data_IF_713640738658
#
_entry.id   IF_713640738658
#
_cell.length_a   1.000
_cell.length_b   1.000
_cell.length_c   1.000
_cell.angle_alpha   90.00
_cell.angle_beta   90.00
_cell.angle_gamma   90.00
#
_symmetry.space_group_name_H-M   'P 1'
#
loop_
_entity.id
_entity.type
_entity.pdbx_description
1 polymer ?
#
# COMPACT_ATOMS: atom_id res chain seq x y z
N UNK A 1 13.21 -3.24 45.18
CA UNK A 1 12.22 -2.41 44.23
C UNK A 1 12.92 -1.63 43.82
N UNK A 2 13.02 -2.13 41.92
CA UNK A 2 13.62 -1.03 41.56
C UNK A 2 13.05 0.40 41.12
N UNK A 3 13.26 0.72 40.67
CA UNK A 3 12.31 2.53 40.91
C UNK A 3 11.44 2.69 39.45
N UNK A 4 10.50 2.53 39.31
CA UNK A 4 9.79 2.89 38.02
C UNK A 4 10.03 4.14 37.23
N UNK A 5 10.70 5.28 37.52
CA UNK A 5 10.69 6.59 37.25
C UNK A 5 12.11 7.29 36.39
N UNK A 6 12.89 6.17 36.43
CA UNK A 6 14.03 6.84 35.28
C UNK A 6 13.79 6.05 33.97
N UNK A 7 12.80 6.50 33.38
CA UNK A 7 12.52 6.54 31.78
C UNK A 7 13.29 7.74 31.77
N UNK A 8 14.75 7.76 31.57
CA UNK A 8 15.19 8.89 31.06
C UNK A 8 14.51 9.35 29.77
N UNK A 9 14.55 10.86 29.17
CA UNK A 9 13.67 11.23 28.14
C UNK A 9 15.25 11.03 27.48
N UNK A 10 14.99 10.44 26.45
CA UNK A 10 15.81 10.14 25.72
C UNK A 10 15.04 10.26 24.22
N UNK A 11 16.14 11.40 23.38
CA UNK A 11 16.02 11.87 22.16
C UNK A 11 16.93 11.12 21.37
N UNK A 12 16.62 10.55 19.58
CA UNK A 12 17.12 10.08 19.07
C UNK A 12 16.86 10.34 17.60
N UNK A 13 18.19 10.63 17.42
CA UNK A 13 19.00 11.47 15.82
C UNK A 13 19.70 10.01 14.60
N UNK A 14 18.99 10.51 13.98
CA UNK A 14 19.33 9.74 12.69
C UNK A 14 19.96 10.13 11.55
N UNK A 15 21.27 9.60 11.15
CA UNK A 15 21.79 10.18 9.79
C UNK A 15 22.34 8.66 9.00
N UNK A 16 22.09 9.08 7.55
CA UNK A 16 22.73 8.01 6.51
C UNK A 16 23.72 8.39 5.86
N UNK A 17 24.13 7.10 5.42
CA UNK A 17 25.62 7.26 4.72
C UNK A 17 26.03 6.21 3.57
N UNK A 18 26.16 6.55 2.16
CA UNK A 18 26.22 5.71 1.06
C UNK A 18 27.89 5.54 1.64
N UNK A 19 28.40 3.95 1.69
CA UNK A 19 29.62 3.58 1.86
C UNK A 19 30.53 2.79 0.36
N UNK A 20 30.76 3.19 -0.21
CA UNK A 20 31.81 3.39 -1.79
C UNK A 20 31.19 3.38 -2.83
N UNK A 21 30.14 4.49 -2.82
CA UNK A 21 29.42 5.28 -3.46
C UNK A 21 29.95 6.16 -4.35
N UNK A 22 30.05 7.01 -5.30
CA UNK A 22 30.59 8.08 -5.76
C UNK A 22 30.33 9.37 -4.83
N UNK A 23 28.72 8.95 -4.07
CA UNK A 23 28.60 10.25 -3.00
C UNK A 23 28.47 10.29 -2.16
N UNK A 24 29.86 9.12 -1.67
CA UNK A 24 30.08 8.77 -0.43
C UNK A 24 30.87 10.43 0.34
N UNK A 25 31.63 11.26 -0.23
CA UNK A 25 32.15 12.18 0.16
C UNK A 25 31.14 13.70 0.18
N UNK A 26 29.80 13.65 -0.02
CA UNK A 26 28.69 14.12 0.13
C UNK A 26 28.79 13.96 1.92
N UNK A 27 28.21 15.26 2.82
CA UNK A 27 28.02 14.77 4.39
C UNK A 27 26.53 14.15 3.72
N UNK A 28 26.65 13.27 5.01
CA UNK A 28 25.67 12.17 5.18
C UNK A 28 24.29 13.18 4.77
N UNK A 29 23.29 13.42 4.20
CA UNK A 29 21.78 14.13 4.08
C UNK A 29 21.48 13.22 5.10
N UNK A 30 20.78 14.36 5.88
CA UNK A 30 19.72 14.09 7.76
C UNK A 30 18.72 13.48 6.97
N UNK A 31 18.37 12.46 8.18
CA UNK A 31 17.24 11.76 8.16
C UNK A 31 16.19 13.08 9.19
N UNK A 32 14.79 13.63 8.10
CA UNK A 32 14.27 14.56 8.38
C UNK A 32 13.21 13.70 9.98
N UNK A 33 12.99 13.78 10.69
CA UNK A 33 12.54 13.22 11.88
C UNK A 33 10.85 13.95 11.31
N UNK A 34 9.90 12.63 11.36
CA UNK A 34 8.81 12.60 10.60
C UNK A 34 7.94 12.16 11.90
N UNK A 35 8.56 11.96 13.17
CA UNK A 35 7.83 11.57 14.46
C UNK A 35 8.84 11.63 15.32
N UNK A 36 8.10 10.31 16.61
CA UNK A 36 8.93 10.38 18.10
C UNK A 36 9.96 9.79 17.48
N UNK A 37 9.57 7.83 16.83
CA UNK A 37 10.55 7.58 16.26
C UNK A 37 10.68 6.82 14.71
N UNK A 38 10.40 8.26 14.04
CA UNK A 38 10.40 7.74 12.59
C UNK A 38 10.94 9.13 11.69
N UNK A 39 11.83 8.36 11.06
CA UNK A 39 12.51 9.46 10.14
C UNK A 39 12.93 9.32 8.31
N UNK A 40 12.57 10.68 7.80
CA UNK A 40 12.74 10.27 6.18
C UNK A 40 13.51 10.82 5.42
N UNK A 41 14.41 10.12 4.70
CA UNK A 41 15.61 10.01 3.89
C UNK A 41 15.13 9.72 2.61
N UNK A 42 15.78 10.84 1.67
CA UNK A 42 15.88 11.26 0.08
C UNK A 42 16.94 10.50 -0.60
N UNK A 43 16.96 10.40 -1.88
CA UNK A 43 18.47 9.82 -2.73
C UNK A 43 18.85 8.73 -2.74
N UNK A 44 18.05 7.64 -2.56
CA UNK A 44 19.10 6.12 -2.08
C UNK A 44 18.98 5.64 -3.68
N UNK A 45 19.95 4.99 -4.08
CA UNK A 45 20.07 4.61 -5.39
C UNK A 45 19.38 2.96 -5.47
N UNK A 46 18.10 2.74 -5.75
CA UNK A 46 17.39 1.83 -6.24
C UNK A 46 18.43 0.75 -6.76
N UNK A 47 18.79 -0.70 -6.73
CA UNK A 47 19.15 -1.70 -7.37
C UNK A 47 20.39 -1.24 -7.64
N UNK A 48 21.27 -0.67 -6.46
CA UNK A 48 22.89 -0.52 -6.39
C UNK A 48 23.05 -1.88 -5.43
N UNK A 49 24.22 -2.26 -5.65
CA UNK A 49 25.28 -2.93 -4.59
C UNK A 49 25.88 -2.34 -3.64
N UNK A 50 25.43 -0.76 -3.50
CA UNK A 50 25.63 0.33 -2.26
C UNK A 50 25.57 -0.21 -1.17
N UNK A 51 26.73 -0.08 -0.10
CA UNK A 51 25.60 -0.40 1.44
C UNK A 51 25.23 0.78 1.71
N UNK A 52 24.13 0.80 2.49
CA UNK A 52 24.19 1.86 2.95
C UNK A 52 23.73 1.83 4.56
N UNK A 53 23.82 2.42 5.76
CA UNK A 53 24.59 2.61 6.75
C UNK A 53 23.77 3.84 7.16
N UNK A 54 22.83 3.21 8.49
CA UNK A 54 22.18 4.19 8.91
C UNK A 54 22.53 4.23 10.81
N UNK A 55 22.84 5.59 11.08
CA UNK A 55 23.83 5.96 12.39
C UNK A 55 22.72 6.51 13.29
N UNK A 56 22.14 5.73 14.24
CA UNK A 56 21.39 6.11 15.55
C UNK A 56 21.74 6.41 16.65
N UNK A 57 21.59 7.98 17.01
CA UNK A 57 22.12 8.24 18.26
C UNK A 57 21.03 8.19 19.32
N UNK A 58 21.18 7.75 20.27
CA UNK A 58 20.32 8.01 21.92
C UNK A 58 20.96 8.89 22.32
N UNK A 59 20.33 10.17 22.68
CA UNK A 59 20.89 11.37 23.39
C UNK A 59 19.97 11.09 24.96
N UNK A 60 20.31 11.25 25.80
CA UNK A 60 19.67 11.27 27.49
C UNK A 60 20.30 12.42 28.43
N UNK A 61 20.59 12.50 29.24
CA UNK A 61 20.81 13.40 30.83
C UNK A 61 22.30 12.67 30.86
N UNK A 62 22.10 10.96 30.80
CA UNK A 62 23.97 10.63 31.31
C UNK A 62 24.74 10.29 30.07
N UNK A 63 24.45 10.64 28.61
CA UNK A 63 24.92 10.78 27.51
C UNK A 63 24.78 10.55 26.29
N UNK A 64 26.04 10.42 25.42
CA UNK A 64 25.12 9.83 23.87
C UNK A 64 25.69 8.48 23.61
N UNK A 65 24.66 7.58 22.95
CA UNK A 65 25.25 5.88 22.29
C UNK A 65 24.68 6.22 20.95
N UNK A 66 26.07 6.06 19.97
CA UNK A 66 25.39 5.15 18.71
C UNK A 66 25.45 4.25 18.57
N UNK A 67 24.73 3.83 17.49
CA UNK A 67 24.38 2.27 16.80
C UNK A 67 24.39 2.45 15.31
N UNK A 68 25.39 2.12 14.79
CA UNK A 68 25.32 1.72 13.51
C UNK A 68 24.44 0.24 12.60
N UNK A 69 23.81 0.79 11.92
CA UNK A 69 23.24 -0.08 11.00
C UNK A 69 23.63 -0.36 10.02
N UNK A 70 24.11 -1.31 9.07
CA UNK A 70 24.21 -1.54 7.74
C UNK A 70 23.34 -1.90 7.04
N UNK A 71 22.63 -2.14 5.80
CA UNK A 71 21.78 -2.51 4.95
C UNK A 71 22.23 -2.03 3.65
N UNK A 72 21.93 -3.30 2.31
CA UNK A 72 22.01 -3.24 1.48
C UNK A 72 20.24 -3.12 0.99
N UNK A 73 20.25 -2.24 -0.73
CA UNK A 73 19.22 -1.67 -0.93
C UNK A 73 18.60 -2.79 -1.98
N UNK A 74 19.50 -3.88 -2.38
CA UNK A 74 19.03 -4.83 -3.04
C UNK A 74 18.30 -6.42 -2.11
N UNK A 75 18.74 -5.84 -0.78
CA UNK A 75 18.18 -7.24 0.51
C UNK A 75 17.01 -6.28 0.35
N UNK A 76 16.69 -5.20 0.05
CA UNK A 76 14.93 -4.87 0.15
C UNK A 76 14.06 -5.53 -0.40
N UNK A 77 14.02 -6.25 -1.21
CA UNK A 77 13.58 -7.79 -1.39
C UNK A 77 12.70 -8.14 -0.09
N UNK A 78 13.51 -8.86 0.43
CA UNK A 78 13.38 -9.16 2.31
C UNK A 78 12.59 -7.93 3.06
N UNK A 79 12.96 -7.09 3.04
CA UNK A 79 12.24 -5.71 3.81
C UNK A 79 10.89 -5.34 3.23
N UNK A 80 10.82 -5.62 1.75
CA UNK A 80 9.51 -5.58 1.22
C UNK A 80 8.59 -6.46 0.97
N UNK A 81 9.45 -7.46 1.11
CA UNK A 81 8.54 -8.95 1.51
C UNK A 81 7.61 -9.18 2.76
N UNK A 82 8.47 -7.90 4.09
CA UNK A 82 7.82 -7.89 5.11
C UNK A 82 7.03 -6.60 4.79
N UNK A 83 7.03 -5.81 4.27
CA UNK A 83 6.72 -4.16 3.90
C UNK A 83 5.21 -4.44 3.50
N UNK A 84 4.16 -4.09 4.22
CA UNK A 84 3.05 -4.82 3.63
C UNK A 84 2.40 -3.02 2.83
N UNK A 85 1.93 -3.71 1.71
CA UNK A 85 1.82 -2.01 0.77
C UNK A 85 0.87 -1.66 1.71
N UNK A 86 0.43 -0.23 1.36
CA UNK A 86 -0.73 0.29 1.83
C UNK A 86 -2.11 0.56 0.94
N UNK A 87 -3.51 0.23 1.09
CA UNK A 87 -4.70 0.13 0.81
C UNK A 87 -5.08 0.58 -0.83
N UNK A 88 -5.04 -0.44 -1.73
CA UNK A 88 -5.37 0.67 -3.02
C UNK A 88 -6.39 1.45 -3.25
N UNK A 89 -6.76 2.55 -3.77
CA UNK A 89 -7.78 3.85 -4.01
C UNK A 89 -8.81 3.79 -4.54
N UNK A 90 -9.42 4.92 -4.30
CA UNK A 90 -10.90 4.90 -5.50
C UNK A 90 -11.65 3.57 -6.11
N UNK A 91 -11.74 2.34 -5.06
CA UNK A 91 -12.65 1.37 -5.56
C UNK A 91 -14.37 1.85 -5.98
N UNK A 92 -14.29 1.65 -7.53
CA UNK A 92 -15.43 1.59 -8.09
C UNK A 92 -16.17 0.22 -8.51
N UNK A 93 -17.46 0.40 -8.83
CA UNK A 93 -18.19 -0.40 -8.87
C UNK A 93 -19.58 -0.11 -9.92
N UNK A 94 -19.35 0.17 -11.33
CA UNK A 94 -19.99 0.32 -11.97
C UNK A 94 -20.64 -0.81 -13.07
N UNK A 95 -21.68 -0.84 -13.85
CA UNK A 95 -22.59 -1.45 -14.29
C UNK A 95 -21.59 -0.93 -16.00
N UNK A 96 -21.14 -2.35 -16.65
CA UNK A 96 -20.57 -2.22 -17.98
C UNK A 96 -21.62 -1.74 -19.12
N UNK A 97 -21.22 -1.19 -19.97
CA UNK A 97 -22.31 -0.49 -21.00
C UNK A 97 -22.45 -1.62 -21.99
N UNK A 98 -23.89 -1.94 -22.00
CA UNK A 98 -23.95 -3.09 -23.72
C UNK A 98 -24.39 -4.35 -22.94
N UNK A 99 -23.96 -4.43 -21.38
CA UNK A 99 -23.54 -5.63 -20.91
C UNK A 99 -24.39 -6.19 -19.52
N UNK A 100 -25.84 -6.39 -19.50
CA UNK A 100 -26.81 -6.31 -18.85
C UNK A 100 -26.38 -7.47 -17.56
N UNK A 101 -25.43 -8.11 -17.28
CA UNK A 101 -24.88 -8.90 -16.66
C UNK A 101 -23.56 -8.60 -15.78
N UNK A 102 -23.27 -7.76 -16.25
CA UNK A 102 -21.29 -7.35 -15.72
C UNK A 102 -21.40 -6.27 -15.08
N UNK A 103 -20.52 -6.51 -14.18
CA UNK A 103 -20.21 -4.59 -12.99
C UNK A 103 -18.34 -5.21 -13.60
N UNK A 104 -18.03 -3.98 -13.89
CA UNK A 104 -16.79 -3.42 -13.36
C UNK A 104 -16.72 -2.76 -12.51
N UNK A 105 -15.44 -3.13 -11.83
CA UNK A 105 -14.79 -2.86 -10.65
C UNK A 105 -13.35 -2.42 -11.34
N UNK A 106 -13.17 -1.02 -10.56
CA UNK A 106 -11.76 -0.19 -11.01
C UNK A 106 -11.19 0.45 -9.47
N UNK A 107 -9.80 0.39 -9.34
CA UNK A 107 -9.12 0.95 -8.47
C UNK A 107 -7.76 1.56 -8.92
N UNK A 108 -7.47 2.32 -7.87
CA UNK A 108 -5.93 2.70 -8.10
C UNK A 108 -4.93 2.10 -7.74
N UNK A 109 -4.01 2.33 -8.02
CA UNK A 109 -2.54 2.17 -7.17
C UNK A 109 -2.25 2.99 -6.09
N UNK A 110 -2.00 2.65 -4.78
CA UNK A 110 -2.06 3.33 -3.70
C UNK A 110 -0.95 4.44 -3.94
N UNK A 111 -1.33 6.16 -2.90
CA UNK A 111 -0.11 6.92 -3.99
C UNK A 111 1.27 6.69 -3.07
N UNK A 112 1.33 5.93 -2.34
CA UNK A 112 2.51 5.39 -1.80
C UNK A 112 3.53 4.66 -2.91
N UNK A 113 2.75 3.80 -3.69
CA UNK A 113 3.55 2.96 -5.06
C UNK A 113 3.88 3.63 -6.17
N UNK A 114 4.68 4.78 -6.46
CA UNK A 114 5.14 5.76 -7.49
C UNK A 114 5.60 4.90 -8.39
N UNK A 115 6.49 3.53 -8.73
CA UNK A 115 7.33 2.80 -9.45
C UNK A 115 6.72 1.34 -9.97
N UNK A 116 5.29 1.50 -10.17
CA UNK A 116 4.72 -0.35 -10.28
C UNK A 116 5.14 -0.65 -11.51
N UNK A 117 6.27 -0.40 -12.30
CA UNK A 117 6.91 -1.24 -13.06
C UNK A 117 8.09 -2.19 -12.54
N UNK A 118 8.18 -1.41 -12.06
CA UNK A 118 10.10 -2.32 -10.56
C UNK A 118 9.43 -3.22 -9.49
N UNK A 119 7.95 -2.41 -9.20
CA UNK A 119 7.61 -3.06 -7.93
C UNK A 119 6.07 -3.77 -8.07
N UNK A 120 5.54 -4.47 -9.06
CA UNK A 120 4.40 -5.21 -9.61
C UNK A 120 3.39 -5.34 -8.65
N UNK A 121 2.61 -4.83 -8.13
CA UNK A 121 1.34 -5.15 -6.99
C UNK A 121 0.49 -6.20 -7.99
N UNK A 122 0.09 -6.93 -7.07
CA UNK A 122 -0.97 -7.83 -6.89
C UNK A 122 -2.33 -7.56 -6.36
N UNK A 123 -3.35 -8.17 -6.42
CA UNK A 123 -4.29 -7.88 -5.99
C UNK A 123 -5.61 -8.82 -5.82
N UNK A 124 -5.90 -9.04 -4.49
CA UNK A 124 -7.08 -9.56 -4.42
C UNK A 124 -8.19 -9.43 -4.16
N UNK A 125 -9.80 -9.66 -4.31
CA UNK A 125 -10.79 -9.08 -4.66
C UNK A 125 -11.36 -9.95 -3.41
N UNK A 126 -12.57 -9.20 -2.25
CA UNK A 126 -13.19 -10.65 -1.66
C UNK A 126 -14.85 -9.54 -2.37
N UNK A 127 -15.65 -10.43 -2.01
CA UNK A 127 -17.08 -10.59 -1.97
C UNK A 127 -17.54 -10.61 -0.38
N UNK A 128 -18.13 -9.30 0.05
CA UNK A 128 -18.78 -9.78 1.94
C UNK A 128 -20.38 -9.74 1.41
N UNK A 129 -20.26 -10.96 1.17
CA UNK A 129 -21.77 -11.62 1.12
C UNK A 129 -21.94 -13.01 2.23
N UNK A 130 -23.09 -13.23 2.55
CA UNK A 130 -23.04 -14.36 3.68
C UNK A 130 -22.54 -15.41 3.70
N UNK A 131 -21.72 -16.02 2.56
CA UNK A 131 -20.95 -16.25 2.42
C UNK A 131 -19.79 -15.40 1.53
N UNK A 132 -18.34 -15.47 2.56
CA UNK A 132 -16.96 -14.78 2.12
C UNK A 132 -16.38 -15.15 1.13
N UNK A 133 -16.08 -14.73 -0.34
CA UNK A 133 -15.83 -15.80 -1.44
C UNK A 133 -14.30 -14.27 -1.78
N UNK A 134 -13.44 -15.05 -2.06
CA UNK A 134 -11.80 -14.18 -2.70
C UNK A 134 -11.69 -14.98 -4.02
N UNK A 135 -11.18 -13.67 -5.07
CA UNK A 135 -10.89 -14.20 -5.99
C UNK A 135 -9.53 -13.39 -6.38
N UNK A 136 -8.71 -13.45 -7.08
CA UNK A 136 -6.99 -13.47 -7.27
C UNK A 136 -6.01 -14.54 -7.26
N UNK A 137 -4.98 -14.18 -7.99
CA UNK A 137 -4.66 -12.77 -7.47
C UNK A 137 -4.40 -12.51 -9.31
N UNK A 138 -4.62 -10.57 -9.34
CA UNK A 138 -4.77 -9.70 -10.54
C UNK A 138 -3.65 -9.00 -10.55
N UNK A 139 -3.08 -9.20 -11.70
CA UNK A 139 -2.20 -7.90 -12.06
C UNK A 139 -2.73 -6.47 -12.65
N UNK A 140 -3.91 -6.59 -12.90
CA UNK A 140 -4.76 -5.56 -13.33
C UNK A 140 -5.22 -4.82 -12.07
N UNK A 141 -5.83 -3.48 -12.41
CA UNK A 141 -6.55 -2.65 -11.60
C UNK A 141 -7.44 -2.37 -12.02
N UNK A 142 -8.36 -3.51 -12.33
CA UNK A 142 -10.01 -3.77 -12.59
C UNK A 142 -9.91 -5.16 -12.89
N UNK A 143 -11.31 -5.87 -12.64
CA UNK A 143 -12.21 -6.77 -12.89
C UNK A 143 -13.74 -6.55 -13.15
N UNK A 144 -13.81 -7.61 -13.78
CA UNK A 144 -15.33 -7.57 -14.63
C UNK A 144 -16.01 -8.77 -13.65
N UNK A 145 -16.67 -8.70 -13.08
CA UNK A 145 -17.65 -9.84 -12.56
C UNK A 145 -18.99 -9.58 -13.20
N UNK A 146 -18.92 -11.19 -13.12
CA UNK A 146 -20.42 -11.89 -14.37
C UNK A 146 -21.28 -11.95 -13.05
N UNK A 147 -22.31 -11.02 -12.99
CA UNK A 147 -23.96 -11.44 -12.06
C UNK A 147 -24.70 -12.49 -12.48
N UNK A 148 -24.94 -13.45 -11.85
CA UNK A 148 -25.91 -14.31 -11.99
C UNK A 148 -27.06 -13.74 -11.79
N UNK A 149 -27.61 -13.16 -10.61
CA UNK A 149 -29.18 -12.33 -10.61
C UNK A 149 -29.28 -11.03 -10.88
N UNK A 150 -29.62 -10.56 -11.56
CA UNK A 150 -30.06 -8.97 -11.63
C UNK A 150 -30.51 -8.40 -10.38
N UNK A 151 -30.30 -7.10 -9.88
CA UNK A 151 -30.57 -7.01 -9.17
C UNK A 151 -30.32 -6.72 -7.74
N UNK A 152 -28.89 -7.28 -7.78
CA UNK A 152 -28.11 -8.29 -6.49
C UNK A 152 -26.83 -7.46 -6.25
N UNK A 153 -27.66 -6.61 -4.81
CA UNK A 153 -26.34 -5.43 -4.43
C UNK A 153 -24.85 -6.05 -3.90
N UNK A 154 -23.94 -5.96 -4.70
CA UNK A 154 -22.22 -6.86 -4.04
C UNK A 154 -21.83 -5.55 -3.36
N UNK A 155 -21.16 -6.33 -2.25
CA UNK A 155 -20.44 -5.38 -1.91
C UNK A 155 -18.72 -6.06 -2.13
N UNK A 156 -17.92 -5.03 -2.31
CA UNK A 156 -16.71 -5.44 -2.76
C UNK A 156 -15.87 -4.89 -2.10
N UNK A 157 -14.52 -5.54 -1.79
CA UNK A 157 -13.28 -4.97 -1.28
C UNK A 157 -12.13 -5.29 -1.83
N UNK A 158 -11.14 -5.03 -2.09
CA UNK A 158 -10.19 -5.22 -2.27
C UNK A 158 -8.54 -4.94 -1.53
N UNK A 159 -7.67 -5.99 -1.67
CA UNK A 159 -6.07 -5.38 -1.10
C UNK A 159 -5.11 -6.13 -1.86
N UNK A 160 -4.36 -5.10 -1.83
CA UNK A 160 -2.85 -5.15 -2.95
C UNK A 160 -2.04 -5.85 -1.81
N UNK A 161 -1.16 -6.61 -2.66
CA UNK A 161 -0.03 -7.61 -1.92
C UNK A 161 1.16 -7.44 -2.78
N UNK A 162 2.83 -7.90 -2.86
CA UNK A 162 3.93 -8.25 -3.67
C UNK A 162 3.89 -9.59 -3.18
N UNK A 163 4.37 -10.43 -4.47
CA UNK A 163 4.53 -11.65 -5.02
C UNK A 163 4.72 -12.81 -3.10
N UNK A 164 5.81 -12.40 -2.85
CA UNK A 164 6.06 -12.49 -1.20
C UNK A 164 5.48 -11.46 -0.41
N UNK A 165 4.86 -10.55 -0.75
CA UNK A 165 4.73 -9.70 0.75
C UNK A 165 3.38 -10.50 1.40
N UNK A 166 2.89 -9.45 2.55
CA UNK A 166 1.69 -9.13 3.01
C UNK A 166 0.55 -8.63 2.34
N UNK A 167 -0.75 -8.95 2.92
CA UNK A 167 -1.74 -7.96 2.36
C UNK A 167 -1.81 -7.02 2.96
N UNK A 168 -2.04 -6.05 1.99
CA UNK A 168 -2.67 -4.62 2.39
C UNK A 168 -4.21 -4.64 3.80
N UNK A 169 -4.08 -3.24 4.05
CA UNK A 169 -5.34 -3.93 4.09
C UNK A 169 -6.57 -3.66 3.66
N UNK A 170 -7.90 -4.01 3.74
CA UNK A 170 -8.96 -3.98 2.01
C UNK A 170 -9.19 -2.50 2.36
N UNK A 171 -9.52 -1.96 1.09
CA UNK A 171 -9.81 -0.92 0.58
C UNK A 171 -11.70 -0.88 1.61
N UNK A 172 -11.86 0.41 1.57
CA UNK A 172 -13.37 0.87 1.79
C UNK A 172 -14.18 0.15 1.21
N UNK A 173 -14.98 -0.52 1.60
CA UNK A 173 -16.35 -1.40 0.46
C UNK A 173 -17.20 -0.51 -0.55
N UNK A 174 -16.89 -0.61 -1.22
CA UNK A 174 -17.44 -0.30 -2.33
C UNK A 174 -19.02 -1.25 -2.83
N UNK A 175 -19.39 -0.77 -3.80
CA UNK A 175 -20.67 -1.67 -3.32
C UNK A 175 -21.35 -1.02 -5.06
N UNK A 176 -22.58 -2.32 -5.67
CA UNK A 176 -22.82 -1.89 -7.22
C UNK A 176 -23.86 -2.75 -7.40
N UNK A 177 -24.83 -2.52 -8.28
CA UNK A 177 -26.09 -3.48 -8.78
C UNK A 177 -26.16 -3.25 -10.36
N UNK A 178 -26.39 -4.49 -11.30
CA UNK A 178 -27.30 -3.92 -12.26
C UNK A 178 -28.67 -4.34 -12.08
N UNK A 179 -28.92 -3.25 -12.79
CA UNK A 179 -30.70 -3.13 -13.02
C UNK A 179 -30.39 -3.58 -14.43
N UNK A 180 -31.26 -4.85 -14.83
CA UNK A 180 -32.33 -4.48 -16.37
C UNK A 180 -33.11 -3.30 -15.93
N UNK A 181 -33.31 -2.65 -16.82
CA UNK A 181 -33.81 -1.77 -17.32
C UNK A 181 -34.88 -2.14 -18.18
N UNK A 182 -36.07 -2.77 -18.01
CA UNK A 182 -37.25 -3.05 -18.83
C UNK A 182 -37.36 -1.68 -19.26
N UNK A 183 -37.35 -1.67 -20.83
CA UNK A 183 -37.81 -0.27 -20.93
C UNK A 183 -39.23 0.14 -20.50
N UNK A 184 -39.20 1.12 -19.66
CA UNK A 184 -40.91 1.41 -19.87
C UNK A 184 -41.39 2.73 -20.69
N UNK A 185 -41.59 2.07 -21.95
CA UNK A 185 -42.25 2.77 -22.74
C UNK A 185 -43.19 3.60 -21.85
N UNK A 186 -43.69 4.95 -21.66
CA UNK A 186 -44.72 5.44 -21.21
C UNK A 186 -45.67 5.39 -22.65
N UNK A 187 -47.16 4.74 -22.56
CA UNK A 187 -48.05 4.86 -23.32
C UNK A 187 -47.95 6.17 -23.77
N UNK A 188 -47.80 7.36 -25.04
CA UNK A 188 -48.49 8.42 -25.76
C UNK A 188 -49.61 7.83 -25.89
N UNK A 189 -50.45 8.78 -24.96
CA UNK A 189 -52.27 8.84 -25.03
C UNK A 189 -52.03 9.74 -25.87
N UNK A 190 -53.45 8.67 -26.91
CA UNK A 190 -53.84 9.69 -28.41
C UNK A 190 -54.70 10.32 -27.80
N UNK A 191 -54.65 11.46 -28.22
CA UNK A 191 -55.81 12.66 -28.49
C UNK A 191 -55.97 12.95 -29.99
#
# INVERSE_FOLDING_TARGET
>A
VLDPELLLDTDFVATYRSVGGPESRLSPPDCIRTGPWSCSSGDVWMFSLTTYVVNVTAMNPLGSAPRLLPFLLENISECCCDSQPDPSEDLRVSPTPGETKKLLQEWSLPQSWPFPEYFPLKYHIRYVQEEESSLGPYEQTFHTLTIVRPGTLHHIQVAAFMDSGKFSTWTLLASGTHFSLGKCQLPLASR
#
